data_IF_776392209789
#
_entry.id   IF_776392209789
#
_cell.length_a   1.000
_cell.length_b   1.000
_cell.length_c   1.000
_cell.angle_alpha   90.00
_cell.angle_beta   90.00
_cell.angle_gamma   90.00
#
_symmetry.space_group_name_H-M   'P 1'
#
loop_
_entity.id
_entity.type
_entity.pdbx_description
1 polymer ?
#
# COMPACT_ATOMS: atom_id res chain seq x y z
N UNK A 1 -25.11 -10.52 33.10
CA UNK A 1 -23.99 -10.51 33.19
C UNK A 1 -23.68 -10.63 31.45
N UNK A 2 -24.52 -11.16 30.48
CA UNK A 2 -23.68 -11.78 29.07
C UNK A 2 -24.38 -10.45 28.79
N UNK A 3 -25.05 -9.42 28.96
CA UNK A 3 -25.70 -8.04 28.39
C UNK A 3 -24.49 -7.13 28.76
N UNK A 4 -23.76 -6.87 29.51
CA UNK A 4 -23.05 -5.90 29.81
C UNK A 4 -21.69 -6.70 28.84
N UNK A 5 -21.44 -7.60 28.78
CA UNK A 5 -20.02 -8.41 28.25
C UNK A 5 -20.55 -8.09 26.48
N UNK A 6 -21.46 -7.88 26.34
CA UNK A 6 -21.86 -7.81 24.65
C UNK A 6 -21.60 -6.32 24.51
N UNK A 7 -22.02 -5.24 25.63
CA UNK A 7 -21.95 -3.92 25.37
C UNK A 7 -21.01 -3.64 25.50
N UNK A 8 -19.99 -4.01 26.19
CA UNK A 8 -18.38 -3.91 26.44
C UNK A 8 -17.38 -3.58 24.90
N UNK A 9 -17.69 -5.39 24.39
CA UNK A 9 -17.42 -5.49 23.30
C UNK A 9 -17.68 -4.44 21.91
N UNK A 10 -19.14 -4.28 21.85
CA UNK A 10 -19.84 -3.25 20.78
C UNK A 10 -19.08 -1.65 20.94
N UNK A 11 -18.74 -1.54 21.83
CA UNK A 11 -17.61 -0.23 21.79
C UNK A 11 -16.49 -0.14 21.90
N UNK A 12 -15.57 -1.48 21.87
CA UNK A 12 -14.54 -1.62 21.45
C UNK A 12 -14.41 -1.62 20.42
N UNK A 13 -15.08 -2.46 19.70
CA UNK A 13 -15.17 -2.21 18.02
C UNK A 13 -15.11 -0.79 17.68
N UNK A 14 -16.43 -0.47 18.01
CA UNK A 14 -16.49 1.09 17.55
C UNK A 14 -15.39 2.42 17.65
N UNK A 15 -14.78 1.76 18.99
CA UNK A 15 -13.47 2.48 18.99
C UNK A 15 -12.14 2.43 18.24
N UNK A 16 -11.89 1.11 17.86
CA UNK A 16 -11.29 0.63 17.17
C UNK A 16 -11.20 1.06 15.56
N UNK A 17 -12.45 0.62 15.11
CA UNK A 17 -13.09 1.56 14.02
C UNK A 17 -12.81 2.90 13.88
N UNK A 18 -12.89 3.89 14.77
CA UNK A 18 -12.56 4.74 15.16
C UNK A 18 -11.40 5.39 14.91
N UNK A 19 -10.63 4.61 15.63
CA UNK A 19 -8.58 4.66 15.87
C UNK A 19 -8.28 4.15 14.59
N UNK A 20 -8.70 3.19 13.55
CA UNK A 20 -8.31 2.64 12.26
C UNK A 20 -8.92 3.73 11.25
N UNK A 21 -9.54 4.73 11.36
CA UNK A 21 -10.05 5.70 10.04
C UNK A 21 -9.24 6.76 10.36
N UNK A 22 -9.30 7.41 11.83
CA UNK A 22 -8.03 8.82 11.99
C UNK A 22 -6.30 7.82 11.49
N UNK A 23 -6.22 6.94 11.52
CA UNK A 23 -5.00 6.72 10.79
C UNK A 23 -5.00 6.84 9.74
N UNK A 24 -5.86 5.68 9.00
CA UNK A 24 -5.69 5.83 7.27
C UNK A 24 -5.70 7.00 6.82
N UNK A 25 -6.78 7.89 7.03
CA UNK A 25 -7.31 9.00 6.75
C UNK A 25 -6.36 10.21 7.45
N UNK A 26 -5.33 9.94 8.35
CA UNK A 26 -4.30 11.00 8.65
C UNK A 26 -4.99 12.41 9.48
N UNK A 27 -5.92 12.13 9.63
CA UNK A 27 -6.78 13.03 10.57
C UNK A 27 -8.00 13.16 10.84
N UNK A 28 -8.51 13.78 11.80
CA UNK A 28 -9.71 13.69 12.93
C UNK A 28 -11.03 13.71 12.04
N UNK A 29 -10.88 14.93 11.07
CA UNK A 29 -11.65 15.77 10.56
C UNK A 29 -11.82 15.06 9.41
N UNK A 30 -10.76 14.52 8.29
CA UNK A 30 -11.10 13.52 7.31
C UNK A 30 -12.00 12.19 7.62
N UNK A 31 -11.33 11.63 8.44
CA UNK A 31 -11.74 10.61 9.13
C UNK A 31 -13.37 10.54 9.02
N UNK A 32 -13.68 11.09 10.40
CA UNK A 32 -15.07 11.42 10.53
C UNK A 32 -15.89 11.60 9.11
N UNK A 33 -15.80 12.74 8.06
CA UNK A 33 -16.50 12.36 7.02
C UNK A 33 -16.33 11.15 6.90
N UNK A 34 -15.09 10.59 6.01
CA UNK A 34 -15.40 9.47 6.14
C UNK A 34 -16.26 8.12 6.30
N UNK A 35 -16.27 8.03 8.13
CA UNK A 35 -17.35 7.57 8.73
C UNK A 35 -18.58 8.02 8.63
N UNK A 36 -19.01 8.82 8.25
CA UNK A 36 -20.35 9.73 8.41
C UNK A 36 -20.62 10.08 9.73
N UNK A 37 -19.86 10.57 10.45
CA UNK A 37 -20.34 11.10 11.79
C UNK A 37 -18.96 12.28 12.06
N UNK A 38 -20.16 12.57 13.44
CA UNK A 38 -19.09 14.14 13.77
C UNK A 38 -17.85 14.15 14.21
N UNK A 39 -17.02 15.08 13.89
CA UNK A 39 -15.80 14.87 14.52
C UNK A 39 -15.06 15.11 15.79
N UNK A 40 -16.30 15.60 17.32
CA UNK A 40 -16.46 15.74 18.15
C UNK A 40 -16.74 13.88 18.55
N UNK A 41 -17.78 13.25 18.34
CA UNK A 41 -17.98 12.13 18.19
C UNK A 41 -16.95 11.21 17.92
N UNK A 42 -15.87 11.28 17.01
CA UNK A 42 -15.31 10.26 16.79
C UNK A 42 -13.90 10.69 17.64
N UNK A 43 -13.53 11.98 17.91
CA UNK A 43 -12.39 11.85 18.92
C UNK A 43 -12.69 11.84 20.26
N UNK A 44 -14.09 11.43 20.72
CA UNK A 44 -14.24 11.03 22.01
C UNK A 44 -13.99 9.28 21.85
N UNK A 45 -14.26 8.75 20.90
CA UNK A 45 -14.42 7.30 21.20
C UNK A 45 -12.71 6.97 20.85
N UNK A 46 -11.56 7.66 20.17
CA UNK A 46 -10.07 7.56 20.11
C UNK A 46 -10.31 7.86 21.74
N UNK A 47 -10.07 9.07 22.08
CA UNK A 47 -9.77 9.02 23.37
C UNK A 47 -10.73 8.30 24.49
N UNK A 48 -11.65 7.58 24.34
CA UNK A 48 -12.06 6.42 25.09
C UNK A 48 -11.61 5.44 25.46
N UNK A 49 -10.60 5.07 24.06
CA UNK A 49 -9.97 3.83 23.93
C UNK A 49 -8.48 4.22 24.51
N UNK A 50 -7.61 5.30 24.39
CA UNK A 50 -6.30 5.77 24.94
C UNK A 50 -7.26 5.71 26.62
N UNK A 51 -7.65 6.25 27.08
CA UNK A 51 -8.01 6.32 28.57
C UNK A 51 -8.18 4.48 29.34
N UNK A 52 -9.04 4.23 28.64
CA UNK A 52 -9.23 2.76 29.09
C UNK A 52 -8.29 1.54 28.65
N UNK A 53 -7.10 1.86 28.26
CA UNK A 53 -5.38 0.98 27.93
C UNK A 53 -4.80 1.97 28.69
N UNK A 54 -4.72 3.00 29.04
CA UNK A 54 -3.79 4.05 29.59
C UNK A 54 -2.60 4.15 28.48
N UNK A 55 -2.71 4.47 27.38
CA UNK A 55 -2.57 4.29 25.74
C UNK A 55 -2.48 5.61 25.59
N UNK A 56 -1.16 6.76 24.49
CA UNK A 56 -1.31 7.24 24.08
C UNK A 56 -1.16 6.99 22.40
N UNK A 57 -2.12 6.83 21.70
CA UNK A 57 -2.28 6.32 20.20
C UNK A 57 -1.74 7.42 19.32
N UNK A 58 -2.08 8.34 19.89
CA UNK A 58 -1.83 9.58 18.33
C UNK A 58 -1.06 10.36 19.35
N UNK A 59 -0.07 10.71 18.46
CA UNK A 59 0.65 12.16 19.35
C UNK A 59 0.48 13.49 18.16
N UNK A 60 0.52 14.46 18.72
CA UNK A 60 0.31 15.93 18.08
C UNK A 60 1.49 16.58 17.72
N UNK A 61 1.99 17.06 16.24
CA UNK A 61 2.94 17.84 16.08
C UNK A 61 2.88 19.06 15.14
N UNK A 62 2.79 20.38 16.15
CA UNK A 62 2.32 21.29 15.26
C UNK A 62 0.34 20.96 15.01
N UNK A 63 0.95 20.82 13.87
CA UNK A 63 -1.09 20.91 13.71
C UNK A 63 -1.56 19.42 13.18
N UNK A 64 -0.53 18.41 12.46
CA UNK A 64 -0.49 17.19 12.08
C UNK A 64 -0.74 16.06 13.22
N UNK A 65 -1.61 15.15 12.41
CA UNK A 65 -1.87 13.84 13.51
C UNK A 65 -0.99 12.84 13.06
N UNK A 66 0.05 12.09 14.41
CA UNK A 66 0.66 11.34 13.70
C UNK A 66 0.39 10.07 14.34
N UNK A 67 0.61 8.64 14.41
CA UNK A 67 0.73 7.54 15.14
C UNK A 67 1.92 7.74 16.03
N UNK A 68 1.61 7.50 17.42
CA UNK A 68 2.60 6.85 18.38
C UNK A 68 3.46 5.60 17.65
N UNK A 69 4.49 4.80 18.27
CA UNK A 69 4.65 3.31 18.43
C UNK A 69 3.73 2.92 18.69
N UNK A 70 2.95 2.67 20.06
CA UNK A 70 1.81 1.85 20.18
C UNK A 70 0.68 2.17 18.72
N UNK A 71 0.28 3.22 18.66
CA UNK A 71 -0.61 3.51 17.47
C UNK A 71 -0.17 2.44 16.25
N UNK A 72 1.29 2.68 15.61
CA UNK A 72 1.95 2.35 14.43
C UNK A 72 0.97 0.39 14.70
N UNK A 73 1.65 -0.04 15.72
CA UNK A 73 1.26 -1.85 16.52
C UNK A 73 -0.16 -2.30 15.98
N UNK A 74 -0.99 -1.00 16.86
CA UNK A 74 -2.59 -1.29 17.20
C UNK A 74 -2.64 -0.86 15.36
N UNK A 75 -2.26 0.12 14.41
CA UNK A 75 -3.05 0.26 13.16
C UNK A 75 -2.38 -1.54 12.56
N UNK A 76 -1.48 -1.76 12.55
CA UNK A 76 -1.01 -3.25 11.90
C UNK A 76 -1.90 -4.03 12.38
N UNK A 77 -3.13 -4.28 13.41
CA UNK A 77 -3.91 -5.00 13.89
C UNK A 77 -4.89 -4.85 13.41
N UNK A 78 -5.97 -3.62 13.33
CA UNK A 78 -6.68 -2.97 12.82
C UNK A 78 -6.57 -3.26 11.66
N UNK A 79 -5.91 -3.09 10.77
CA UNK A 79 -5.79 -3.39 9.53
C UNK A 79 -6.35 -4.79 9.02
N UNK A 80 -5.89 -5.45 9.87
CA UNK A 80 -5.99 -7.22 9.86
C UNK A 80 -7.66 -7.42 10.13
N UNK A 81 -7.73 -6.69 11.05
CA UNK A 81 -9.37 -6.96 11.68
C UNK A 81 -10.46 -6.65 10.54
N UNK A 82 -10.17 -5.24 9.94
CA UNK A 82 -10.89 -4.92 9.36
C UNK A 82 -11.10 -5.61 8.09
N UNK A 83 -10.43 -6.16 7.38
CA UNK A 83 -9.83 -7.12 6.40
C UNK A 83 -10.93 -7.84 6.60
N UNK A 84 -10.87 -8.94 7.89
CA UNK A 84 -11.46 -10.03 8.21
C UNK A 84 -13.23 -10.03 7.85
N UNK A 85 -13.56 -8.68 8.20
CA UNK A 85 -14.86 -8.21 8.28
C UNK A 85 -15.53 -8.02 6.74
N UNK A 86 -14.63 -7.49 5.93
CA UNK A 86 -14.71 -7.34 4.65
C UNK A 86 -14.67 -8.83 4.02
N UNK A 87 -13.83 -9.41 4.40
CA UNK A 87 -13.67 -10.81 4.04
C UNK A 87 -14.83 -11.53 3.99
N UNK A 88 -15.21 -11.47 5.44
CA UNK A 88 -16.33 -12.02 6.23
C UNK A 88 -17.83 -11.70 5.04
N UNK A 89 -17.68 -10.31 4.95
CA UNK A 89 -19.10 -9.87 4.19
C UNK A 89 -19.25 -10.31 2.70
N UNK A 90 -18.17 -10.46 2.20
CA UNK A 90 -17.56 -10.88 0.26
C UNK A 90 -18.25 -12.48 0.64
N UNK A 91 -17.79 -12.97 1.51
CA UNK A 91 -18.03 -14.75 1.61
C UNK A 91 -19.81 -14.72 1.75
N UNK A 92 -20.30 -13.77 2.97
CA UNK A 92 -21.63 -14.21 2.73
C UNK A 92 -22.59 -13.50 1.87
N UNK A 93 -22.27 -12.27 1.04
CA UNK A 93 -22.28 -11.86 -0.39
C UNK A 93 -22.39 -12.81 -1.59
N UNK A 94 -21.25 -13.89 -1.46
CA UNK A 94 -20.72 -15.26 -2.37
C UNK A 94 -21.83 -16.36 -2.23
N UNK A 95 -22.50 -16.54 -1.52
CA UNK A 95 -23.57 -17.44 -1.04
C UNK A 95 -24.74 -16.90 -1.29
N UNK A 96 -25.15 -15.36 -1.69
CA UNK A 96 -26.46 -14.81 -1.74
C UNK A 96 -26.27 -15.29 -3.81
N UNK A 97 -25.25 -15.71 -4.43
CA UNK A 97 -25.13 -15.92 -5.76
C UNK A 97 -25.16 -14.49 -6.17
N UNK A 98 -24.54 -13.61 -5.67
CA UNK A 98 -23.99 -12.42 -6.57
C UNK A 98 -22.83 -12.24 -6.50
N UNK A 99 -22.58 -12.12 -8.15
CA UNK A 99 -21.00 -12.04 -8.48
C UNK A 99 -20.46 -10.65 -8.53
N UNK A 100 -20.64 -9.84 -7.11
CA UNK A 100 -20.57 -8.49 -6.60
C UNK A 100 -19.66 -8.98 -5.53
N UNK A 101 -18.51 -7.79 -5.65
CA UNK A 101 -17.39 -7.53 -4.55
C UNK A 101 -16.19 -6.43 -4.53
N UNK A 102 -15.35 -6.43 -4.15
CA UNK A 102 -14.34 -5.75 -4.42
C UNK A 102 -12.84 -6.19 -4.30
N UNK A 103 -11.96 -5.79 -5.87
CA UNK A 103 -11.19 -6.05 -5.82
C UNK A 103 -9.84 -5.08 -5.37
N UNK A 104 -8.79 -4.92 -4.56
CA UNK A 104 -8.23 -4.21 -4.71
C UNK A 104 -6.63 -4.58 -5.27
N UNK A 105 -6.05 -3.78 -5.71
CA UNK A 105 -5.29 -4.24 -6.47
C UNK A 105 -3.66 -2.94 -5.86
N UNK A 106 -2.35 -3.80 -5.53
CA UNK A 106 -1.26 -3.01 -5.50
C UNK A 106 -0.48 -3.33 -6.51
N UNK A 107 -0.20 -1.80 -7.28
CA UNK A 107 0.72 -1.95 -8.65
C UNK A 107 1.79 -1.08 -8.48
N UNK A 108 2.86 -1.62 -9.48
CA UNK A 108 4.08 -0.76 -9.55
C UNK A 108 3.87 0.01 -10.72
N UNK A 109 3.20 0.09 -11.63
CA UNK A 109 2.69 1.35 -12.96
C UNK A 109 1.50 1.08 -13.22
N UNK A 110 1.15 2.07 -13.95
CA UNK A 110 -0.59 1.29 -14.56
C UNK A 110 -0.41 0.92 -16.27
N UNK A 111 0.71 0.64 -16.59
CA UNK A 111 0.67 -0.11 -17.75
C UNK A 111 -0.19 -1.30 -18.15
N UNK A 112 0.41 -2.79 -17.30
CA UNK A 112 -0.26 -3.68 -17.26
C UNK A 112 -1.14 -3.90 -16.45
N UNK A 113 -1.68 -3.06 -15.55
CA UNK A 113 -2.63 -2.80 -14.51
C UNK A 113 -3.86 -2.26 -15.05
N UNK A 114 -4.00 -1.80 -15.60
CA UNK A 114 -5.15 -0.80 -16.58
C UNK A 114 -5.43 -1.58 -17.79
N UNK A 115 -4.84 -2.50 -18.68
CA UNK A 115 -4.91 -3.36 -19.45
C UNK A 115 -5.62 -4.62 -18.84
N UNK A 116 -5.28 -4.96 -17.45
CA UNK A 116 -5.39 -6.05 -16.84
C UNK A 116 -7.06 -6.01 -16.02
N UNK A 117 -6.95 -4.44 -15.63
CA UNK A 117 -8.53 -3.98 -15.30
C UNK A 117 -9.54 -4.12 -16.20
N UNK A 118 -9.08 -3.28 -17.23
CA UNK A 118 -10.11 -3.57 -18.04
C UNK A 118 -10.74 -4.55 -18.46
N UNK A 119 -9.78 -5.75 -18.87
CA UNK A 119 -10.76 -6.61 -19.58
C UNK A 119 -11.08 -7.77 -17.95
N UNK A 120 -10.48 -7.36 -17.02
CA UNK A 120 -11.05 -7.99 -15.76
C UNK A 120 -12.65 -7.57 -15.42
N UNK A 121 -12.79 -6.15 -15.53
CA UNK A 121 -14.03 -5.20 -15.56
C UNK A 121 -14.83 -5.44 -16.99
N UNK A 122 -14.70 -5.56 -18.40
CA UNK A 122 -16.17 -6.45 -19.40
C UNK A 122 -16.09 -7.47 -18.56
N UNK A 123 -15.61 -9.29 -17.65
CA UNK A 123 -15.79 -10.23 -17.47
C UNK A 123 -16.72 -9.75 -16.26
N UNK A 124 -16.59 -9.02 -15.62
CA UNK A 124 -16.64 -8.97 -14.32
C UNK A 124 -17.41 -7.75 -13.69
N UNK A 125 -18.31 -7.18 -14.41
CA UNK A 125 -18.83 -5.81 -14.42
C UNK A 125 -19.50 -5.33 -13.01
N UNK A 126 -19.96 -6.21 -11.91
CA UNK A 126 -20.32 -6.18 -10.54
C UNK A 126 -19.11 -6.43 -9.99
N UNK A 127 -18.23 -6.00 -9.63
CA UNK A 127 -16.90 -6.27 -9.18
C UNK A 127 -16.18 -5.19 -9.16
N UNK A 128 -16.35 -4.57 -7.76
CA UNK A 128 -15.60 -3.15 -7.28
C UNK A 128 -13.76 -2.92 -7.31
N UNK A 129 -13.61 -2.44 -8.37
CA UNK A 129 -12.12 -2.21 -8.61
C UNK A 129 -11.50 -1.17 -8.16
N UNK A 130 -10.14 -1.46 -7.17
CA UNK A 130 -9.76 -0.41 -6.47
C UNK A 130 -7.94 -0.54 -7.13
N UNK A 131 -7.82 0.13 -7.67
CA UNK A 131 -5.66 0.55 -7.90
C UNK A 131 -5.05 1.43 -7.35
N UNK A 132 -4.43 0.89 -6.33
CA UNK A 132 -2.86 1.70 -6.24
C UNK A 132 -1.77 1.48 -6.50
N UNK A 133 -1.11 2.53 -6.89
CA UNK A 133 0.42 2.62 -7.03
C UNK A 133 1.71 3.24 -6.37
N UNK A 134 2.52 2.39 -6.87
CA UNK A 134 3.48 2.90 -5.48
C UNK A 134 4.70 1.62 -6.53
N UNK A 135 6.02 2.22 -5.36
CA UNK A 135 7.04 0.96 -5.69
C UNK A 135 7.08 -0.45 -5.28
N UNK A 136 8.03 -1.33 -5.82
CA UNK A 136 7.83 -2.75 -5.25
C UNK A 136 7.97 -3.05 -3.83
N UNK A 137 8.53 -2.27 -3.13
CA UNK A 137 8.44 -2.57 -1.54
C UNK A 137 6.99 -2.15 -1.26
N UNK A 138 6.88 -0.86 -1.79
CA UNK A 138 5.28 -0.12 -0.68
C UNK A 138 4.40 -1.53 -1.41
N UNK A 139 4.12 -1.74 -2.68
CA UNK A 139 3.54 -2.51 -3.36
C UNK A 139 3.13 -4.14 -2.54
N UNK A 140 4.68 -4.33 -2.17
CA UNK A 140 4.75 -5.54 -1.11
C UNK A 140 3.96 -5.61 -0.06
N UNK A 141 4.41 -4.67 0.79
CA UNK A 141 4.73 -4.42 2.09
C UNK A 141 2.43 -3.74 2.38
N UNK A 142 1.87 -3.29 1.22
CA UNK A 142 0.85 -3.16 1.44
C UNK A 142 0.15 -4.49 1.45
N UNK A 143 0.53 -5.92 0.40
CA UNK A 143 -0.01 -6.88 0.26
C UNK A 143 0.10 -7.52 1.00
N UNK A 144 1.29 -7.65 2.25
CA UNK A 144 1.52 -8.69 3.33
C UNK A 144 0.50 -7.57 4.53
N UNK A 145 0.54 -6.58 4.43
CA UNK A 145 -0.85 -5.64 5.53
C UNK A 145 -2.19 -6.38 5.00
N UNK A 146 -2.18 -6.74 3.99
CA UNK A 146 -3.52 -6.61 3.22
C UNK A 146 -4.27 -5.48 2.76
N UNK A 147 -3.30 -4.88 3.00
CA UNK A 147 -4.11 -3.33 2.09
C UNK A 147 -4.56 -3.60 0.86
N UNK A 148 -3.96 -4.85 -0.09
CA UNK A 148 -4.38 -5.25 -1.28
C UNK A 148 -4.44 -6.90 -1.39
N UNK A 149 -5.55 -7.54 -2.25
CA UNK A 149 -5.77 -8.59 -2.66
C UNK A 149 -4.96 -9.05 -3.61
N UNK A 150 -4.42 -8.40 -4.64
CA UNK A 150 -3.56 -9.27 -5.34
C UNK A 150 -2.63 -7.63 -5.64
N UNK A 151 -0.99 -8.44 -6.02
CA UNK A 151 -0.26 -7.48 -6.29
C UNK A 151 0.75 -7.88 -7.76
N UNK A 152 0.77 -6.51 -8.38
CA UNK A 152 1.22 -6.36 -9.66
C UNK A 152 2.88 -5.67 -9.85
N UNK A 153 4.13 -6.96 -9.35
CA UNK A 153 5.11 -6.22 -8.45
C UNK A 153 6.42 -6.83 -8.87
N UNK A 154 7.55 -5.89 -9.21
CA UNK A 154 8.76 -7.02 -10.31
C UNK A 154 9.22 -7.38 -8.93
N UNK A 155 10.10 -8.20 -9.12
CA UNK A 155 10.84 -9.29 -8.38
C UNK A 155 10.41 -8.82 -6.55
N UNK A 156 9.74 -10.07 -6.79
CA UNK A 156 9.16 -10.10 -4.83
C UNK A 156 10.29 -11.63 -3.95
N UNK A 157 10.68 -10.99 -2.69
CA UNK A 157 11.19 -11.88 -2.35
C UNK A 157 10.47 -12.70 -1.77
N UNK A 158 10.20 -14.05 -1.86
CA UNK A 158 9.93 -15.47 -0.93
C UNK A 158 8.88 -14.97 0.14
N UNK A 159 8.35 -15.18 0.39
CA UNK A 159 7.15 -15.36 1.74
C UNK A 159 5.97 -16.23 1.52
N UNK A 160 6.27 -16.93 2.55
CA UNK A 160 5.50 -18.22 2.53
C UNK A 160 3.47 -17.36 2.84
N UNK A 161 3.47 -16.41 3.15
CA UNK A 161 1.96 -16.27 2.99
C UNK A 161 1.76 -15.52 1.69
N UNK A 162 2.08 -15.43 0.78
CA UNK A 162 2.02 -14.24 -0.99
C UNK A 162 2.46 -16.34 -1.75
N UNK A 163 1.13 -15.99 -2.46
CA UNK A 163 1.63 -16.93 -3.87
C UNK A 163 1.98 -15.86 -5.10
N UNK A 164 2.69 -16.63 -5.52
CA UNK A 164 3.76 -15.53 -6.93
C UNK A 164 3.50 -16.39 -7.74
N UNK A 165 2.99 -15.29 -8.86
CA UNK A 165 3.00 -16.06 -10.48
C UNK A 165 3.55 -15.19 -11.71
N UNK A 166 4.52 -15.98 -12.07
CA UNK A 166 5.16 -15.05 -13.47
C UNK A 166 4.11 -13.85 -14.11
N UNK A 167 4.42 -13.13 -14.66
CA UNK A 167 3.69 -12.52 -15.69
C UNK A 167 3.92 -12.03 -17.23
N UNK A 168 5.12 -11.22 -16.35
CA UNK A 168 6.18 -10.60 -17.51
C UNK A 168 7.71 -10.62 -17.28
N UNK A 169 8.19 -9.97 -18.18
CA UNK A 169 10.02 -9.78 -17.97
C UNK A 169 10.20 -8.63 -18.94
N UNK A 170 11.02 -7.68 -18.20
CA UNK A 170 11.51 -6.75 -19.06
C UNK A 170 13.15 -6.04 -18.58
N UNK A 171 13.78 -5.81 -19.75
CA UNK A 171 15.01 -5.09 -18.91
C UNK A 171 14.63 -3.80 -18.84
N UNK A 172 15.77 -3.48 -17.63
CA UNK A 172 15.99 -2.13 -17.51
C UNK A 172 16.96 -1.51 -18.53
N UNK A 173 16.38 -0.28 -18.99
CA UNK A 173 17.27 0.29 -20.11
C UNK A 173 17.64 1.36 -19.67
N UNK A 174 18.84 2.26 -20.51
CA UNK A 174 19.27 3.89 -19.83
C UNK A 174 18.68 4.66 -21.04
N UNK A 175 18.12 5.61 -20.72
CA UNK A 175 17.62 6.47 -21.85
C UNK A 175 18.07 7.77 -21.31
N UNK A 176 18.30 8.93 -22.27
CA UNK A 176 18.82 10.20 -22.16
C UNK A 176 18.13 10.84 -23.59
N UNK A 177 18.35 12.68 -22.93
CA UNK A 177 17.86 13.20 -23.82
C UNK A 177 18.29 13.51 -25.04
N UNK A 178 18.09 14.11 -26.55
CA UNK A 178 18.56 14.68 -27.82
C UNK A 178 19.51 15.15 -27.58
N UNK A 179 20.09 15.72 -26.56
CA UNK A 179 21.24 16.57 -25.84
C UNK A 179 22.55 15.69 -25.74
N UNK A 180 22.03 14.48 -25.23
CA UNK A 180 23.25 13.68 -24.48
C UNK A 180 23.91 12.95 -25.98
N UNK A 181 25.36 12.37 -25.41
CA UNK A 181 25.92 11.68 -26.67
C UNK A 181 25.72 10.23 -26.80
N UNK A 182 24.86 10.06 -26.10
CA UNK A 182 24.47 8.86 -26.06
C UNK A 182 22.88 8.31 -26.42
N UNK A 183 22.18 9.49 -27.04
CA UNK A 183 20.97 9.78 -27.29
C UNK A 183 21.02 9.11 -28.79
N UNK A 184 22.16 8.71 -29.51
CA UNK A 184 21.88 8.21 -31.11
C UNK A 184 22.45 6.71 -31.05
N UNK A 185 23.15 6.22 -29.78
CA UNK A 185 23.15 5.11 -29.65
C UNK A 185 22.12 3.73 -29.32
N UNK A 186 22.66 3.11 -30.39
CA UNK A 186 21.46 1.87 -30.12
C UNK A 186 22.09 0.69 -28.43
N UNK A 187 22.87 1.03 -28.23
CA UNK A 187 23.73 0.49 -26.92
C UNK A 187 24.81 1.19 -26.40
N UNK A 188 25.00 0.94 -25.12
CA UNK A 188 26.16 1.49 -24.34
C UNK A 188 26.80 0.13 -23.41
N UNK A 189 27.79 0.34 -23.14
CA UNK A 189 28.59 -0.33 -21.95
C UNK A 189 28.35 -0.04 -20.64
N UNK A 190 27.78 -0.26 -20.02
CA UNK A 190 27.70 -0.21 -18.35
C UNK A 190 28.49 0.89 -17.86
N UNK A 191 30.69 0.15 -18.56
CA UNK A 191 31.45 0.85 -17.88
C UNK A 191 31.94 2.88 -18.30
N UNK A 192 30.59 2.96 -19.66
CA UNK A 192 30.59 4.36 -19.76
C UNK A 192 29.68 5.31 -18.90
N UNK A 193 28.94 4.66 -18.26
CA UNK A 193 27.99 5.27 -17.50
C UNK A 193 29.09 5.81 -16.07
N UNK A 194 30.24 5.21 -15.79
CA UNK A 194 31.05 6.05 -15.04
C UNK A 194 31.01 7.47 -14.59
N UNK A 195 31.15 7.70 -13.48
CA UNK A 195 30.84 9.23 -13.35
C UNK A 195 29.91 10.04 -14.01
N UNK A 196 29.02 9.86 -15.11
CA UNK A 196 27.61 10.53 -15.22
C UNK A 196 27.18 10.94 -14.50
N UNK A 197 26.13 11.52 -14.54
CA UNK A 197 25.32 12.01 -13.64
C UNK A 197 23.53 11.06 -14.01
N UNK A 198 23.28 10.18 -13.43
CA UNK A 198 22.28 9.59 -13.40
C UNK A 198 20.77 9.77 -12.41
N UNK A 199 19.61 10.17 -12.87
CA UNK A 199 18.26 10.75 -12.43
C UNK A 199 18.39 9.04 -12.27
N UNK A 200 17.88 8.46 -10.52
CA UNK A 200 17.33 7.17 -10.49
C UNK A 200 15.91 7.20 -10.09
N UNK A 201 15.87 6.11 -9.69
CA UNK A 201 14.35 5.56 -9.32
C UNK A 201 14.42 6.00 -7.55
N UNK A 202 13.16 6.20 -7.04
CA UNK A 202 13.36 6.07 -5.10
C UNK A 202 13.68 5.01 -4.74
N UNK A 203 14.05 4.87 -3.58
CA UNK A 203 14.42 3.75 -3.15
C UNK A 203 13.11 2.83 -2.98
N UNK A 204 13.33 1.67 -2.87
CA UNK A 204 12.09 0.51 -3.28
C UNK A 204 11.40 0.49 -4.20
N UNK A 205 12.02 0.67 -5.27
CA UNK A 205 11.84 0.15 -6.99
C UNK A 205 13.20 -0.59 -7.14
N UNK A 206 12.73 -1.61 -8.12
CA UNK A 206 13.33 -2.72 -8.40
C UNK A 206 14.05 -2.32 -9.30
N UNK A 207 14.11 -1.62 -10.18
CA UNK A 207 14.26 -1.27 -11.17
C UNK A 207 15.66 -0.16 -10.85
N UNK A 208 15.90 0.50 -9.85
CA UNK A 208 17.20 0.96 -8.92
C UNK A 208 17.52 -0.06 -8.13
N UNK A 209 17.47 -1.54 -7.82
CA UNK A 209 18.36 -2.20 -7.37
C UNK A 209 18.79 -3.48 -8.63
N UNK A 210 18.22 -3.19 -9.70
CA UNK A 210 18.73 -3.61 -10.91
C UNK A 210 20.06 -3.24 -11.57
N UNK A 211 19.70 -2.08 -11.55
CA UNK A 211 20.74 -1.23 -12.02
C UNK A 211 21.72 -1.03 -11.08
N UNK A 212 21.63 -0.91 -9.78
CA UNK A 212 22.66 -0.77 -9.03
C UNK A 212 23.30 -1.87 -8.54
N UNK A 213 22.73 -3.09 -8.66
CA UNK A 213 23.37 -4.65 -8.95
C UNK A 213 24.31 -4.57 -10.28
N UNK A 214 23.59 -4.27 -11.57
CA UNK A 214 24.66 -4.16 -12.16
C UNK A 214 25.83 -3.29 -12.23
N UNK A 215 25.68 -2.15 -11.71
CA UNK A 215 26.84 -1.13 -11.36
C UNK A 215 27.76 -1.65 -10.55
N UNK A 216 27.29 -2.28 -9.34
CA UNK A 216 28.45 -3.17 -8.63
C UNK A 216 29.10 -3.99 -8.93
N UNK A 217 28.43 -5.18 -9.87
CA UNK A 217 29.20 -6.47 -10.59
C UNK A 217 29.94 -5.80 -11.62
N UNK A 218 30.16 -4.92 -11.86
CA UNK A 218 30.86 -4.10 -12.70
C UNK A 218 31.86 -3.18 -12.56
N UNK A 219 31.80 -2.70 -11.03
CA UNK A 219 32.72 -1.83 -10.34
C UNK A 219 32.73 -0.50 -10.81
N UNK A 220 31.48 0.60 -11.49
CA UNK A 220 31.18 1.24 -12.06
C UNK A 220 30.65 2.17 -10.87
N UNK A 221 30.60 3.20 -10.52
CA UNK A 221 30.32 4.26 -9.67
C UNK A 221 29.77 5.38 -11.17
N UNK A 222 28.64 5.97 -10.38
CA UNK A 222 27.63 7.20 -10.98
C UNK A 222 27.46 7.84 -10.44
N UNK A 223 27.52 9.74 -10.43
CA UNK A 223 26.77 10.60 -9.90
C UNK A 223 25.00 10.97 -10.11
N UNK A 224 24.58 10.44 -8.73
CA UNK A 224 23.04 10.68 -8.92
C UNK A 224 22.73 11.57 -8.52
N UNK A 225 22.08 12.46 -9.13
CA UNK A 225 21.47 13.77 -9.18
C UNK A 225 20.07 13.88 -8.42
N UNK A 226 19.22 12.82 -8.24
CA UNK A 226 18.35 13.02 -7.39
C UNK A 226 17.62 11.34 -7.21
#
# INVERSE_FOLDING_TARGET
MIEWFLYTQSMLTTALRSFHAVALHSGFSAAARAMNISQPTLSTQVKALEKRYDVELFSRIRRDVHLTPAGQELYQTTLRLMQNEAEAEDLLNSFKGLEAGSLRIAAVGPFHATDMMVDFKLRYPKIDISIQFGNSQRSFERLLAYGADVGLIAEVKADPRVVTLPYSSHEVVVFANSDHPFFNRESISIHELKDQKVVQREIGSTTRIAMERALQEHDVSIDVVV
#
